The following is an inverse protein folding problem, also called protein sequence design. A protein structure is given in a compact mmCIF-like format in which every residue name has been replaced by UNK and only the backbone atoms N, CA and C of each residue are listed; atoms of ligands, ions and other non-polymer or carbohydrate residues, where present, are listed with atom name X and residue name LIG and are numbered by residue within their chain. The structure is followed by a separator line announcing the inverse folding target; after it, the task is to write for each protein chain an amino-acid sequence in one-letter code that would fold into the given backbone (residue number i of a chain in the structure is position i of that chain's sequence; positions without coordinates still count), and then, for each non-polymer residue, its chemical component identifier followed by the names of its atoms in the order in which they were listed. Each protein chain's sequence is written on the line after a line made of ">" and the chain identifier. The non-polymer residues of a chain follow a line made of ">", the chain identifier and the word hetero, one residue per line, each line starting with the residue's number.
data_IF_316971847221
#
_entry.id   IF_316971847221
#
_cell.length_a   1.000
_cell.length_b   1.000
_cell.length_c   1.000
_cell.angle_alpha   90.00
_cell.angle_beta   90.00
_cell.angle_gamma   90.00
#
_symmetry.space_group_name_H-M   'P 1'
#
loop_
_entity.id
_entity.type
_entity.pdbx_description
1 polymer ?
#
# COMPACT_ATOMS: atom_id res chain seq x y z
N UNK A 1 24.89 -8.04 1.15
CA UNK A 1 23.96 -6.82 2.05
C UNK A 1 24.26 -7.30 3.74
N UNK A 2 23.95 -6.41 4.10
CA UNK A 2 24.29 -6.70 5.70
C UNK A 2 23.10 -7.61 6.58
N UNK A 3 23.48 -8.55 7.08
CA UNK A 3 22.38 -9.31 7.84
C UNK A 3 21.30 -8.34 8.37
N UNK A 4 21.96 -7.34 9.24
CA UNK A 4 20.56 -6.27 10.14
C UNK A 4 19.78 -5.86 9.10
N UNK A 5 20.23 -5.78 7.65
CA UNK A 5 19.46 -4.84 7.06
C UNK A 5 17.98 -5.09 6.43
N UNK A 6 17.29 -4.11 5.91
CA UNK A 6 15.55 -4.51 5.99
C UNK A 6 15.51 -4.43 4.19
N UNK A 7 14.91 -5.46 3.35
CA UNK A 7 14.73 -5.31 2.68
C UNK A 7 13.18 -4.68 2.53
N UNK A 8 12.97 -3.67 1.83
CA UNK A 8 11.34 -3.74 1.99
C UNK A 8 11.13 -3.21 0.30
N UNK A 9 9.70 -3.33 -0.47
CA UNK A 9 9.00 -2.86 -0.90
C UNK A 9 7.77 -2.20 -0.62
N UNK A 10 8.10 -0.93 -1.49
CA UNK A 10 7.30 0.58 -1.02
C UNK A 10 6.38 0.78 -2.09
N UNK A 11 5.04 0.68 -1.98
CA UNK A 11 4.21 1.72 -2.82
C UNK A 11 2.96 2.02 -1.87
N UNK A 12 2.37 3.00 -3.14
CA UNK A 12 0.71 3.81 -2.52
C UNK A 12 0.43 2.98 -3.14
N UNK A 13 -1.27 2.52 -2.73
CA UNK A 13 -2.69 2.59 -3.13
C UNK A 13 -3.93 3.44 -2.84
N UNK A 14 -4.75 3.62 -3.79
CA UNK A 14 -5.89 4.39 -2.88
C UNK A 14 -6.91 3.18 -3.77
N UNK A 15 -7.99 3.37 -2.74
CA UNK A 15 -9.18 2.50 -2.48
C UNK A 15 -10.24 3.49 -2.76
N UNK A 16 -11.03 3.68 -3.71
CA UNK A 16 -12.73 4.60 -3.76
C UNK A 16 -13.67 3.59 -4.02
N UNK A 17 -15.01 4.30 -3.67
CA UNK A 17 -16.15 3.76 -3.57
C UNK A 17 -16.29 3.12 -4.81
N UNK A 18 -16.12 3.77 -6.15
CA UNK A 18 -16.38 3.58 -7.42
C UNK A 18 -15.87 2.46 -7.55
N UNK A 19 -14.61 1.08 -7.33
CA UNK A 19 -14.46 0.49 -7.49
C UNK A 19 -14.72 -0.92 -7.32
N UNK A 20 -16.03 -0.28 -6.20
CA UNK A 20 -17.05 -1.27 -5.57
C UNK A 20 -18.39 -1.38 -6.69
N UNK A 21 -18.29 -0.64 -7.47
CA UNK A 21 -19.68 -0.89 -8.31
C UNK A 21 -19.47 -1.23 -9.60
N UNK A 22 -18.16 -1.50 -10.10
CA UNK A 22 -17.73 -2.52 -11.17
C UNK A 22 -18.20 -3.49 -11.82
N UNK A 23 -18.90 -4.43 -10.35
CA UNK A 23 -19.13 -5.81 -10.32
C UNK A 23 -20.90 -6.03 -10.15
N UNK A 24 -21.29 -5.34 -10.15
CA UNK A 24 -22.27 -5.48 -9.78
C UNK A 24 -23.40 -5.78 -10.97
N UNK A 25 -24.02 -7.40 -11.40
CA UNK A 25 -24.39 -7.38 -12.81
C UNK A 25 -26.28 -7.25 -12.29
N UNK A 26 -26.56 -6.30 -13.30
CA UNK A 26 -27.79 -5.94 -13.99
C UNK A 26 -28.61 -6.64 -14.66
N UNK A 27 -29.90 -7.02 -14.33
CA UNK A 27 -30.77 -7.65 -15.15
C UNK A 27 -31.11 -7.24 -16.48
N UNK A 28 -30.75 -7.71 -17.88
CA UNK A 28 -30.94 -7.95 -19.33
C UNK A 28 -32.00 -6.56 -19.51
N UNK A 29 -31.44 -5.28 -19.95
CA UNK A 29 -32.28 -4.25 -20.03
C UNK A 29 -32.92 -3.00 -18.42
N UNK A 30 -32.30 -3.38 -17.71
CA UNK A 30 -32.11 -2.27 -16.72
C UNK A 30 -30.75 -1.75 -16.27
N UNK A 31 -30.95 -1.04 -16.71
CA UNK A 31 -29.70 -0.19 -16.13
C UNK A 31 -29.92 0.12 -14.29
N UNK A 32 -28.71 0.16 -13.65
CA UNK A 32 -29.12 -0.30 -12.46
C UNK A 32 -28.52 1.31 -12.37
N UNK A 33 -29.27 2.01 -11.59
CA UNK A 33 -28.73 3.51 -11.70
C UNK A 33 -28.53 3.67 -10.01
N UNK A 34 -26.78 3.11 -9.88
CA UNK A 34 -26.07 3.88 -8.41
C UNK A 34 -26.63 4.71 -7.75
N UNK A 35 -26.59 5.31 -6.78
CA UNK A 35 -27.03 6.61 -6.40
C UNK A 35 -25.55 7.03 -6.56
N UNK A 36 -25.11 7.63 -7.58
CA UNK A 36 -23.98 8.68 -6.89
C UNK A 36 -24.66 9.50 -6.22
N UNK A 37 -23.81 9.22 -4.41
CA UNK A 37 -23.86 10.29 -3.44
C UNK A 37 -22.55 10.71 -3.79
N UNK A 38 -22.81 12.17 -4.06
CA UNK A 38 -21.31 13.21 -4.79
C UNK A 38 -20.51 13.33 -4.22
N UNK A 39 -20.14 12.00 -3.01
CA UNK A 39 -19.00 11.78 -2.33
C UNK A 39 -18.32 10.17 -2.84
N UNK A 40 -17.32 10.23 -4.12
CA UNK A 40 -16.68 9.49 -3.75
C UNK A 40 -15.31 9.35 -2.50
N UNK A 41 -16.17 7.97 -1.54
CA UNK A 41 -14.97 7.35 -0.43
C UNK A 41 -14.11 7.36 -0.99
N UNK A 42 -12.88 7.83 -0.76
CA UNK A 42 -11.17 7.51 -0.75
C UNK A 42 -10.85 7.61 0.17
N UNK A 43 -9.73 6.30 0.33
CA UNK A 43 -8.32 6.13 1.22
C UNK A 43 -7.87 5.75 0.24
N UNK A 44 -6.07 6.69 0.75
CA UNK A 44 -4.98 6.43 0.43
C UNK A 44 -4.27 5.26 1.51
N UNK A 45 -3.22 5.00 0.86
CA UNK A 45 -2.35 3.72 2.47
C UNK A 45 -1.05 3.60 1.14
N UNK A 46 0.05 3.89 1.94
CA UNK A 46 1.46 3.60 1.74
C UNK A 46 1.75 1.87 2.16
N UNK A 47 2.67 1.70 1.99
CA UNK A 47 2.87 0.11 1.90
C UNK A 47 4.20 -0.10 2.16
N UNK A 48 4.62 -0.86 3.08
CA UNK A 48 6.34 -1.61 2.48
C UNK A 48 5.28 -3.16 2.85
N UNK A 49 6.27 -3.58 2.44
CA UNK A 49 6.56 -5.78 2.57
C UNK A 49 8.10 -5.80 2.31
N UNK A 50 8.15 -6.41 3.58
CA UNK A 50 9.56 -7.25 3.85
C UNK A 50 9.21 -8.99 3.26
N UNK A 51 9.68 -9.19 2.33
CA UNK A 51 9.60 -10.48 1.90
C UNK A 51 10.64 -11.45 2.52
N UNK A 52 11.03 -11.22 2.91
CA UNK A 52 12.17 -12.18 3.80
C UNK A 52 11.07 -12.98 5.05
N UNK A 53 10.31 -12.03 5.34
CA UNK A 53 9.88 -12.60 6.36
C UNK A 53 8.00 -12.60 6.48
N UNK A 54 7.71 -11.93 5.43
CA UNK A 54 6.56 -11.16 5.26
C UNK A 54 5.71 -10.37 6.16
N UNK A 55 6.89 -9.56 6.78
CA UNK A 55 5.96 -8.52 7.73
C UNK A 55 5.53 -7.43 6.74
N UNK A 56 4.13 -6.48 6.76
CA UNK A 56 3.81 -5.62 6.55
C UNK A 56 3.81 -4.40 7.23
N UNK A 57 3.69 -3.09 6.68
CA UNK A 57 3.50 -2.16 7.39
C UNK A 57 2.65 -1.17 6.73
N UNK A 58 1.92 -1.04 6.96
CA UNK A 58 0.48 -0.11 6.63
C UNK A 58 0.52 0.85 6.74
N UNK A 59 0.30 2.37 5.96
CA UNK A 59 -0.03 3.46 6.63
C UNK A 59 -1.52 3.86 6.14
N UNK A 60 -2.42 4.58 6.63
CA UNK A 60 -3.45 4.88 6.35
C UNK A 60 -3.36 6.42 6.24
N UNK A 61 -3.37 7.20 5.20
CA UNK A 61 -3.55 9.13 4.70
C UNK A 61 -4.80 9.15 3.64
N UNK A 62 -5.06 10.48 4.19
CA UNK A 62 -6.04 11.13 3.36
C UNK A 62 -5.53 11.23 2.00
N UNK A 63 -4.20 11.54 1.58
CA UNK A 63 -3.78 11.63 0.26
C UNK A 63 -2.34 11.44 0.49
N UNK A 64 -1.64 10.76 -0.91
CA UNK A 64 -0.33 10.62 -1.17
C UNK A 64 0.41 10.99 -1.92
N UNK A 65 0.96 12.32 -1.23
CA UNK A 65 1.81 13.34 -1.28
C UNK A 65 3.49 13.36 -0.73
N UNK A 66 4.15 14.33 -1.02
CA UNK A 66 6.14 13.85 0.11
C UNK A 66 5.57 14.08 1.35
N UNK A 67 4.51 14.80 1.91
CA UNK A 67 4.74 15.13 3.44
C UNK A 67 4.21 13.79 3.97
N UNK A 68 3.13 13.36 3.39
CA UNK A 68 2.33 11.78 3.56
C UNK A 68 3.44 10.63 3.64
N UNK A 69 4.22 10.58 2.44
CA UNK A 69 5.39 10.15 2.24
C UNK A 69 6.68 10.07 3.26
N UNK A 70 6.58 11.18 3.75
CA UNK A 70 7.71 11.34 4.75
C UNK A 70 7.64 10.83 6.32
N UNK A 71 6.03 11.11 6.75
CA UNK A 71 5.38 10.38 7.84
C UNK A 71 5.45 9.03 7.62
N UNK A 72 5.60 8.25 6.48
CA UNK A 72 5.17 6.74 6.31
C UNK A 72 7.02 6.15 6.34
N UNK A 73 7.64 6.72 6.13
CA UNK A 73 9.17 6.90 6.25
C UNK A 73 9.80 6.74 7.31
N UNK A 74 9.18 7.78 8.04
CA UNK A 74 9.29 8.01 9.82
C UNK A 74 9.28 7.46 10.82
N UNK A 75 7.23 6.43 9.64
CA UNK A 75 7.13 5.59 11.04
C UNK A 75 7.88 4.07 10.71
N UNK A 76 8.41 3.87 9.72
CA UNK A 76 9.56 3.06 9.48
C UNK A 76 10.67 2.72 9.75
N UNK A 77 11.28 3.95 10.44
CA UNK A 77 12.02 4.17 11.40
C UNK A 77 11.81 3.69 12.35
N UNK A 78 10.90 4.12 13.18
CA UNK A 78 10.43 3.58 14.22
C UNK A 78 10.11 2.24 15.15
N UNK A 79 10.09 1.81 13.40
CA UNK A 79 9.28 0.34 13.68
C UNK A 79 11.30 -0.49 12.97
N UNK A 80 12.15 -0.23 12.57
CA UNK A 80 13.19 -0.78 12.21
C UNK A 80 14.26 0.30 12.47
N UNK A 81 14.30 0.53 14.36
CA UNK A 81 15.61 1.49 14.59
C UNK A 81 16.84 0.74 14.85
N UNK A 82 17.74 1.66 14.24
CA UNK A 82 18.98 1.26 14.29
C UNK A 82 19.34 0.60 13.10
N UNK A 83 18.49 0.22 11.99
CA UNK A 83 18.89 -0.81 11.12
C UNK A 83 19.18 -0.28 9.58
N UNK A 84 19.42 -0.17 8.96
CA UNK A 84 19.46 -0.25 7.22
C UNK A 84 18.32 -0.32 6.65
N UNK A 85 17.57 0.53 6.12
CA UNK A 85 16.47 -0.12 5.39
C UNK A 85 16.98 0.23 3.96
N UNK A 86 16.25 -0.60 3.17
CA UNK A 86 16.79 -0.69 1.68
C UNK A 86 15.19 -0.56 1.11
N UNK A 87 14.83 0.47 0.19
CA UNK A 87 13.48 0.70 0.10
C UNK A 87 13.41 0.71 -1.47
N UNK A 88 12.89 -0.46 -2.04
CA UNK A 88 12.48 -0.31 -3.25
C UNK A 88 11.13 0.05 -3.51
N UNK A 89 11.28 0.92 -4.58
CA UNK A 89 9.84 1.84 -4.73
C UNK A 89 10.02 2.38 -5.99
N UNK A 90 9.08 2.37 -6.85
CA UNK A 90 9.08 3.06 -8.11
C UNK A 90 9.52 4.56 -8.41
N UNK A 91 9.38 4.96 -9.85
CA UNK A 91 9.98 6.47 -9.74
C UNK A 91 9.10 7.81 -10.04
N UNK A 92 7.86 7.90 -8.97
CA UNK A 92 7.18 9.13 -8.62
C UNK A 92 7.57 9.69 -7.94
N UNK A 93 7.37 11.03 -8.42
CA UNK A 93 7.73 12.46 -8.36
C UNK A 93 7.67 12.67 -6.71
N UNK A 94 6.78 12.31 -6.26
CA UNK A 94 6.99 12.16 -4.09
C UNK A 94 8.28 11.76 -4.05
N UNK A 95 8.81 10.81 -4.36
CA UNK A 95 9.66 10.39 -4.17
C UNK A 95 11.10 10.87 -4.17
N UNK A 96 10.56 12.17 -5.40
CA UNK A 96 12.14 13.14 -5.85
C UNK A 96 11.91 14.61 -5.05
N UNK A 97 10.74 14.28 -4.22
CA UNK A 97 10.46 16.01 -3.51
C UNK A 97 11.57 16.54 -2.73
N UNK A 98 11.88 18.19 -3.00
CA UNK A 98 13.03 18.35 -1.81
C UNK A 98 12.76 18.11 -0.61
N UNK A 99 11.51 18.12 -0.36
CA UNK A 99 11.78 17.79 1.52
C UNK A 99 11.81 16.16 1.39
N UNK A 100 11.31 15.07 0.35
CA UNK A 100 12.36 13.67 0.97
C UNK A 100 13.93 13.77 0.20
N UNK A 101 14.63 14.55 -0.40
CA UNK A 101 15.71 14.63 -0.14
C UNK A 101 16.35 14.87 0.86
N UNK A 102 15.78 16.39 1.57
CA UNK A 102 16.53 17.13 2.57
C UNK A 102 16.42 15.93 3.82
N UNK A 103 15.29 15.37 4.00
CA UNK A 103 15.34 14.15 5.21
C UNK A 103 16.42 12.82 5.08
N UNK A 104 16.39 12.61 3.79
CA UNK A 104 17.07 11.59 3.40
C UNK A 104 18.96 12.61 3.40
N UNK A 105 19.22 13.57 3.65
CA UNK A 105 20.35 13.61 3.88
C UNK A 105 20.77 13.77 4.97
N UNK A 106 19.58 14.22 6.28
CA UNK A 106 19.78 14.01 7.82
C UNK A 106 19.43 12.81 8.11
N UNK A 107 19.03 11.80 7.58
CA UNK A 107 18.42 10.66 8.00
C UNK A 107 19.15 9.80 6.93
N UNK A 108 20.55 9.93 6.13
CA UNK A 108 20.98 9.22 4.81
C UNK A 108 21.75 7.72 5.43
N UNK A 109 21.86 7.70 6.88
CA UNK A 109 22.19 6.47 7.27
C UNK A 109 21.34 5.43 7.57
N UNK A 110 20.18 5.44 6.88
CA UNK A 110 19.11 4.55 8.03
C UNK A 110 18.26 4.21 6.37
N UNK A 111 18.33 4.72 5.44
CA UNK A 111 17.91 4.77 3.92
C UNK A 111 18.87 4.75 3.02
N UNK A 112 18.00 3.85 2.15
CA UNK A 112 18.80 3.69 0.78
C UNK A 112 17.86 3.17 0.09
N UNK A 113 17.35 4.04 -1.15
CA UNK A 113 16.86 4.15 -1.94
C UNK A 113 16.92 3.16 -3.30
N UNK A 114 16.16 2.32 -3.69
CA UNK A 114 16.23 1.58 -5.21
C UNK A 114 15.40 1.72 -6.14
N UNK A 115 15.28 2.64 -6.94
CA UNK A 115 14.49 3.01 -7.77
C UNK A 115 13.78 1.83 -8.96
N UNK A 116 12.79 1.17 -9.21
CA UNK A 116 12.40 0.60 -10.03
C UNK A 116 12.10 0.84 -11.97
N UNK A 117 13.02 0.12 -12.54
CA UNK A 117 12.66 0.84 -13.86
C UNK A 117 10.76 1.60 -14.03
N UNK A 118 10.68 2.68 -15.12
CA UNK A 118 9.82 3.37 -15.54
C UNK A 118 8.69 2.36 -16.01
N UNK A 119 7.41 2.43 -15.87
CA UNK A 119 6.17 1.24 -16.06
C UNK A 119 6.65 -0.02 -15.81
N UNK A 120 6.89 -0.47 -14.78
CA UNK A 120 7.43 -1.76 -14.64
C UNK A 120 6.60 -2.25 -12.91
N UNK A 121 5.49 -1.82 -12.73
CA UNK A 121 5.15 -2.53 -11.59
C UNK A 121 5.45 -3.96 -11.45
N UNK A 122 5.28 -4.47 -12.43
CA UNK A 122 4.97 -6.43 -12.28
C UNK A 122 6.29 -6.64 -11.71
N UNK A 123 7.56 -5.39 -11.46
CA UNK A 123 8.71 -6.33 -10.34
C UNK A 123 8.01 -5.63 -8.89
N UNK A 124 7.62 -5.29 -8.61
CA UNK A 124 7.52 -4.96 -7.15
C UNK A 124 6.41 -5.66 -6.58
N UNK A 125 6.41 -7.25 -5.79
CA UNK A 125 5.47 -7.62 -5.13
C UNK A 125 4.53 -7.32 -4.25
N UNK A 126 4.61 -6.25 -4.00
CA UNK A 126 3.28 -5.20 -3.45
C UNK A 126 2.52 -5.25 -4.17
N UNK A 127 2.18 -4.38 -5.22
CA UNK A 127 1.07 -4.51 -6.34
C UNK A 127 0.18 -5.93 -6.21
N UNK A 128 0.75 -7.21 -6.03
CA UNK A 128 -0.10 -8.55 -5.31
C UNK A 128 -0.58 -8.63 -4.23
N UNK A 129 0.23 -7.85 -3.36
CA UNK A 129 -0.64 -7.63 -2.02
C UNK A 129 -2.08 -6.30 -1.90
N UNK A 130 -1.88 -5.44 -3.07
CA UNK A 130 -3.07 -4.21 -2.87
C UNK A 130 -3.82 -5.08 -3.90
N UNK A 131 -3.83 -6.24 -4.82
CA UNK A 131 -4.65 -6.64 -5.55
C UNK A 131 -5.93 -7.75 -5.02
N UNK A 132 -5.43 -8.37 -3.98
CA UNK A 132 -5.38 -9.05 -2.47
C UNK A 132 -6.07 -8.11 -2.22
N UNK A 133 -5.85 -6.97 -1.27
CA UNK A 133 -6.61 -6.05 -0.45
C UNK A 133 -7.91 -5.59 -1.16
N UNK A 134 -7.95 -5.27 -2.72
CA UNK A 134 -8.66 -4.33 -3.35
C UNK A 134 -9.94 -5.60 -3.68
N UNK A 135 -9.62 -7.07 -3.93
CA UNK A 135 -10.71 -8.19 -4.15
C UNK A 135 -11.04 -8.43 -2.90
N UNK A 136 -10.46 -8.18 -1.83
CA UNK A 136 -11.12 -8.42 -0.44
C UNK A 136 -12.19 -7.56 0.08
N UNK A 137 -11.32 -6.60 -0.05
CA UNK A 137 -12.24 -5.20 0.41
C UNK A 137 -13.73 -5.03 -0.32
N UNK A 138 -13.84 -5.18 -1.80
CA UNK A 138 -14.45 -5.21 -2.95
C UNK A 138 -15.61 -6.23 -2.69
N UNK A 139 -15.23 -7.48 -2.24
CA UNK A 139 -15.81 -8.70 -2.77
C UNK A 139 -17.31 -8.51 -1.78
N UNK A 140 -18.34 -8.90 -2.65
CA UNK A 140 -19.68 -8.96 -2.27
C UNK A 140 -20.12 -7.91 -1.18
N UNK A 141 -19.11 -7.09 -0.95
CA UNK A 141 -20.09 -5.87 0.28
C UNK A 141 -20.60 -4.83 -0.73
N UNK A 142 -21.32 -4.36 0.00
CA UNK A 142 -21.59 -2.76 -0.30
C UNK A 142 -21.27 -1.69 0.92
N UNK A 143 -19.91 -0.80 0.21
CA UNK A 143 -19.63 0.40 0.93
C UNK A 143 -20.64 1.58 1.44
N UNK A 144 -21.05 2.20 2.19
CA UNK A 144 -21.93 2.85 2.14
C UNK A 144 -21.08 4.56 1.96
N UNK A 145 -20.18 4.16 2.84
CA UNK A 145 -19.22 5.43 3.31
C UNK A 145 -17.88 5.16 3.36
N UNK A 146 -17.07 6.22 3.40
CA UNK A 146 -15.73 6.23 3.59
C UNK A 146 -15.35 5.07 4.99
N UNK A 147 -16.13 5.07 6.04
CA UNK A 147 -15.52 4.47 7.22
C UNK A 147 -15.71 2.82 6.90
N UNK A 148 -16.90 2.60 5.95
CA UNK A 148 -17.22 1.16 5.78
C UNK A 148 -16.07 0.29 5.62
N UNK A 149 -15.40 1.44 4.66
CA UNK A 149 -14.04 0.80 3.34
C UNK A 149 -12.78 0.78 4.91
N UNK A 150 -12.91 1.87 5.69
CA UNK A 150 -11.73 2.14 6.18
C UNK A 150 -11.87 0.75 7.10
N UNK A 151 -12.87 0.25 7.64
CA UNK A 151 -13.45 -0.94 8.41
C UNK A 151 -12.82 -2.24 7.77
N UNK A 152 -13.02 -2.45 6.67
CA UNK A 152 -13.13 -3.44 5.95
C UNK A 152 -11.20 -3.66 5.92
N UNK A 153 -10.80 -1.74 5.53
CA UNK A 153 -9.14 -2.29 5.43
C UNK A 153 -8.82 -2.83 6.73
N UNK A 154 -9.08 -3.06 7.98
CA UNK A 154 -8.45 -2.52 8.95
C UNK A 154 -8.69 -4.26 9.37
N UNK A 155 -9.98 -4.77 9.07
CA UNK A 155 -9.87 -5.96 9.60
C UNK A 155 -9.02 -6.76 8.51
N UNK A 156 -8.75 -6.35 7.04
CA UNK A 156 -7.74 -7.28 6.08
C UNK A 156 -6.33 -7.25 6.77
N UNK A 157 -6.01 -5.58 7.31
CA UNK A 157 -4.55 -5.37 7.67
C UNK A 157 -4.47 -6.31 9.33
N UNK A 158 -5.62 -6.17 9.75
CA UNK A 158 -4.86 -6.92 11.14
C UNK A 158 -4.93 -8.63 10.93
N UNK A 159 -5.42 -9.51 9.88
CA UNK A 159 -5.72 -10.65 8.97
C UNK A 159 -4.23 -11.29 9.10
N UNK A 160 -4.00 -9.76 7.86
CA UNK A 160 -2.21 -10.34 7.40
C UNK A 160 -1.14 -10.02 8.30
N UNK A 161 -1.59 -9.47 9.37
CA UNK A 161 0.15 -8.89 10.09
C UNK A 161 -0.17 -10.41 11.11
N UNK A 162 -1.14 -11.38 11.26
CA UNK A 162 -0.95 -12.48 12.10
C UNK A 162 -0.47 -13.46 11.31
N UNK A 163 -0.51 -13.86 9.91
CA UNK A 163 -0.16 -14.51 9.09
C UNK A 163 0.88 -14.29 7.79
N UNK A 164 1.77 -13.92 8.38
CA UNK A 164 3.27 -13.26 6.94
C UNK A 164 3.32 -14.43 6.25
N UNK A 165 2.98 -15.76 6.73
CA UNK A 165 3.35 -17.07 5.98
C UNK A 165 2.53 -16.60 4.38
N UNK A 166 1.31 -16.67 4.89
CA UNK A 166 0.24 -16.26 4.03
C UNK A 166 0.54 -15.17 2.82
N UNK A 167 1.11 -13.60 3.53
CA UNK A 167 1.54 -13.13 2.61
C UNK A 167 2.53 -13.65 1.50
N UNK A 168 3.65 -13.85 2.20
CA UNK A 168 5.00 -14.32 1.36
C UNK A 168 4.38 -15.28 0.06
N UNK A 169 3.04 -16.33 0.33
CA UNK A 169 2.87 -17.23 -0.62
C UNK A 169 1.70 -16.61 -1.95
N UNK A 170 1.04 -15.25 -1.41
CA UNK A 170 0.03 -14.44 -2.22
C UNK A 170 1.19 -13.40 -2.76
N UNK A 171 2.29 -13.42 -2.51
CA UNK A 171 3.44 -12.55 -3.38
C UNK A 171 4.43 -13.06 -3.65
N UNK A 172 4.09 -14.59 -4.06
CA UNK A 172 5.26 -15.89 -5.05
C UNK A 172 6.41 -15.27 -4.31
N UNK A 173 6.30 -15.06 -3.08
CA UNK A 173 7.75 -14.82 -2.26
C UNK A 173 7.92 -16.34 -1.32
N UNK A 174 7.71 -16.72 -1.05
CA UNK A 174 7.51 -18.13 -0.52
C UNK A 174 8.31 -19.48 -1.24
N UNK A 175 9.59 -19.46 -0.82
CA UNK A 175 10.65 -20.35 -1.31
C UNK A 175 10.74 -21.64 -0.46
#
# INVERSE_FOLDING_TARGET
>A
MDPDSVLLYIDETHIRSYHVLRSTWSEVGRQKQVPTFGHHAHVSRFGAVNIHDGETVLHQTTAANAATFLDFLRMLKERYPDRLMVLVLDNARIHHAKMVKEFLREEGQCFHFIYLPPYSPQLNPIERLWKWLKDTVIANVFHKDRNDIIQAITRFVHYIHERPEEVLQRLGCAG
#
